data_IF_316734328727
#
_entry.id   IF_316734328727
#
_cell.length_a   1.000
_cell.length_b   1.000
_cell.length_c   1.000
_cell.angle_alpha   90.00
_cell.angle_beta   90.00
_cell.angle_gamma   90.00
#
_symmetry.space_group_name_H-M   'P 1'
#
loop_
_entity.id
_entity.type
_entity.pdbx_description
1 polymer ?
#
# COMPACT_ATOMS: atom_id res chain seq x y z
N UNK A 1 -7.47 5.43 6.03
CA UNK A 1 -6.59 5.40 5.32
C UNK A 1 -5.02 4.94 6.08
N UNK A 2 -4.35 4.12 5.05
CA UNK A 2 -3.00 3.74 5.74
C UNK A 2 -2.08 4.24 6.16
N UNK A 3 -2.13 4.62 7.52
CA UNK A 3 -0.78 5.46 8.04
C UNK A 3 0.25 4.84 8.67
N UNK A 4 0.75 4.01 8.28
CA UNK A 4 2.04 3.46 8.97
C UNK A 4 1.92 2.11 7.89
N UNK A 5 3.47 1.39 8.30
CA UNK A 5 3.71 0.58 7.25
C UNK A 5 3.05 -0.58 7.19
N UNK A 6 2.97 -0.56 9.14
CA UNK A 6 2.45 -1.58 10.08
C UNK A 6 0.91 -1.69 8.79
N UNK A 7 0.23 -0.69 9.10
CA UNK A 7 -1.58 -1.04 8.29
C UNK A 7 -1.49 -1.19 7.30
N UNK A 8 -0.09 -0.93 5.90
CA UNK A 8 -0.30 -1.12 4.61
C UNK A 8 0.18 -2.98 4.57
N UNK A 9 1.40 -3.43 5.78
CA UNK A 9 1.22 -4.64 5.80
C UNK A 9 0.69 -5.85 5.82
N UNK A 10 -0.23 -5.66 7.33
CA UNK A 10 -1.93 -6.12 7.49
C UNK A 10 -2.88 -5.92 6.68
N UNK A 11 -3.09 -4.78 5.81
CA UNK A 11 -4.28 -4.72 4.74
C UNK A 11 -3.68 -5.90 3.37
N UNK A 12 -2.18 -5.45 3.35
CA UNK A 12 -1.74 -6.62 2.37
C UNK A 12 -1.74 -8.30 2.65
N UNK A 13 -1.40 -8.72 3.95
CA UNK A 13 -1.18 -9.96 4.26
C UNK A 13 -3.01 -10.44 4.47
N UNK A 14 -3.55 -9.57 4.89
CA UNK A 14 -5.15 -9.55 5.06
C UNK A 14 -6.22 -10.03 3.50
N UNK A 15 -5.49 -8.89 2.78
CA UNK A 15 -6.25 -9.15 1.23
C UNK A 15 -5.90 -10.34 0.74
N UNK A 16 -4.60 -11.05 1.30
CA UNK A 16 -3.56 -12.17 0.29
C UNK A 16 -4.59 -13.61 1.29
N UNK A 17 -4.30 -13.50 2.58
CA UNK A 17 -5.04 -14.45 3.22
C UNK A 17 -6.25 -15.22 3.09
N UNK A 18 -7.58 -13.44 2.39
CA UNK A 18 -8.58 -14.13 2.42
C UNK A 18 -8.97 -14.37 0.65
N UNK A 19 -7.86 -13.63 -0.18
CA UNK A 19 -8.06 -14.41 -1.67
C UNK A 19 -7.62 -16.01 -1.79
N UNK A 20 -6.17 -16.60 -0.71
CA UNK A 20 -6.00 -17.71 -0.61
C UNK A 20 -7.40 -18.83 -0.18
N UNK A 21 -8.28 -18.26 0.72
CA UNK A 21 -9.33 -18.57 1.64
C UNK A 21 -10.38 -18.65 0.29
N UNK A 22 -10.44 -18.28 -0.18
CA UNK A 22 -11.76 -18.17 -1.23
C UNK A 22 -11.12 -19.23 -2.45
N UNK A 23 -9.75 -19.33 -2.30
CA UNK A 23 -8.98 -20.13 -3.89
C UNK A 23 -9.63 -21.47 -3.17
N UNK A 24 -8.95 -21.63 -1.93
CA UNK A 24 -9.82 -22.89 -1.12
C UNK A 24 -11.15 -23.69 -1.24
N UNK A 25 -11.82 -22.82 -1.04
CA UNK A 25 -13.26 -22.56 -1.02
C UNK A 25 -13.68 -22.94 -2.37
N UNK A 26 -13.23 -22.57 -3.68
CA UNK A 26 -13.25 -22.19 -4.82
C UNK A 26 -13.33 -23.91 -5.85
N UNK A 27 -12.09 -23.82 -5.19
CA UNK A 27 -11.17 -25.41 -5.67
C UNK A 27 -11.87 -26.44 -4.70
N UNK A 28 -11.84 -27.00 -3.72
CA UNK A 28 -12.44 -27.68 -2.71
C UNK A 28 -13.96 -28.10 -2.01
N UNK A 29 -14.39 -27.20 -2.04
CA UNK A 29 -16.03 -27.07 -1.33
C UNK A 29 -16.65 -26.25 -1.47
N UNK A 30 -16.81 -25.67 -2.77
CA UNK A 30 -18.00 -24.85 -3.65
C UNK A 30 -19.26 -25.54 -3.81
N UNK A 31 -18.64 -26.79 -4.55
CA UNK A 31 -19.82 -27.88 -4.86
C UNK A 31 -20.72 -28.48 -4.25
N UNK A 32 -19.75 -28.93 -2.90
CA UNK A 32 -20.43 -29.42 -1.62
C UNK A 32 -21.24 -28.60 -0.48
N UNK A 33 -21.53 -27.18 -0.72
CA UNK A 33 -22.06 -26.06 0.07
C UNK A 33 -23.44 -26.56 0.33
N UNK A 34 -24.31 -25.93 1.03
CA UNK A 34 -25.53 -26.53 1.61
C UNK A 34 -26.58 -25.32 0.77
N UNK A 35 -26.44 -25.37 -0.73
CA UNK A 35 -26.68 -24.44 -1.66
C UNK A 35 -28.93 -24.42 -1.52
N UNK A 36 -29.10 -25.69 -0.82
CA UNK A 36 -30.64 -24.99 -0.52
C UNK A 36 -31.00 -24.35 0.73
N UNK A 37 -29.68 -24.19 1.72
CA UNK A 37 -30.47 -23.18 2.49
C UNK A 37 -29.60 -21.67 2.56
N UNK A 38 -29.51 -20.69 3.16
CA UNK A 38 -29.66 -19.52 2.99
C UNK A 38 -28.57 -19.35 2.13
N UNK A 39 -27.64 -19.87 1.97
CA UNK A 39 -26.50 -19.39 0.73
C UNK A 39 -27.19 -19.34 -0.69
N UNK A 40 -28.05 -20.15 -0.76
CA UNK A 40 -28.68 -20.41 -2.28
C UNK A 40 -29.66 -18.88 -1.91
N UNK A 41 -30.11 -18.65 -1.08
CA UNK A 41 -31.25 -17.35 -1.46
C UNK A 41 -30.13 -16.11 -1.69
N UNK A 42 -28.82 -16.18 -1.27
CA UNK A 42 -28.29 -14.70 -1.57
C UNK A 42 -27.55 -15.08 -3.41
N UNK A 43 -28.82 -13.71 -3.62
CA UNK A 43 -28.81 -13.68 -5.43
C UNK A 43 -26.81 -13.29 -5.49
N UNK A 44 -26.46 -13.12 -5.05
CA UNK A 44 -24.80 -13.02 -5.55
C UNK A 44 -23.68 -13.94 -5.67
N UNK A 45 -24.18 -14.64 -4.23
CA UNK A 45 -23.92 -16.27 -4.42
C UNK A 45 -24.30 -17.70 -5.40
N UNK A 46 -25.56 -17.48 -5.16
CA UNK A 46 -26.42 -18.19 -6.32
C UNK A 46 -26.31 -18.03 -7.97
N UNK A 47 -25.62 -17.08 -8.21
CA UNK A 47 -25.37 -17.18 -10.14
C UNK A 47 -23.68 -16.95 -9.67
N UNK A 48 -22.90 -17.41 -9.21
CA UNK A 48 -21.17 -17.35 -9.10
C UNK A 48 -20.86 -18.99 -9.02
N UNK A 49 -20.29 -19.10 -9.99
CA UNK A 49 -19.92 -20.34 -10.07
C UNK A 49 -18.75 -20.83 -9.36
N UNK A 50 -17.85 -22.39 -9.42
CA UNK A 50 -16.67 -22.29 -8.68
C UNK A 50 -15.71 -21.99 -9.72
N UNK A 51 -15.35 -21.81 -10.93
CA UNK A 51 -14.55 -21.34 -11.97
C UNK A 51 -14.55 -20.22 -11.89
N UNK A 52 -15.41 -19.23 -11.79
CA UNK A 52 -15.55 -17.85 -11.58
C UNK A 52 -14.48 -17.28 -10.73
N UNK A 53 -14.83 -17.93 -9.30
CA UNK A 53 -14.13 -17.51 -8.49
C UNK A 53 -12.73 -17.85 -8.72
N UNK A 54 -12.31 -18.95 -9.30
CA UNK A 54 -11.07 -19.33 -9.39
C UNK A 54 -10.21 -18.53 -10.19
N UNK A 55 -10.85 -17.82 -11.34
CA UNK A 55 -10.38 -17.02 -11.87
C UNK A 55 -10.25 -15.21 -11.80
N UNK A 56 -11.00 -15.15 -10.84
CA UNK A 56 -10.96 -13.87 -10.20
C UNK A 56 -9.81 -13.69 -9.40
N UNK A 57 -9.82 -15.26 -8.30
CA UNK A 57 -8.69 -15.28 -7.60
C UNK A 57 -7.53 -15.25 -7.96
N UNK A 58 -6.86 -15.77 -9.27
CA UNK A 58 -6.03 -15.84 -9.94
C UNK A 58 -5.63 -14.75 -10.75
N UNK A 59 -7.11 -13.47 -11.00
CA UNK A 59 -6.30 -12.20 -11.28
C UNK A 59 -5.66 -11.51 -10.37
N UNK A 60 -6.71 -11.62 -8.83
CA UNK A 60 -5.91 -11.12 -7.85
C UNK A 60 -5.17 -11.40 -7.14
N UNK A 61 -4.47 -12.29 -7.04
CA UNK A 61 -3.08 -13.20 -7.09
C UNK A 61 -2.09 -12.62 -7.54
N UNK A 62 -2.29 -12.37 -9.42
CA UNK A 62 -1.14 -12.03 -9.79
C UNK A 62 -0.62 -10.66 -9.53
N UNK A 63 -1.39 -9.73 -9.62
CA UNK A 63 -1.38 -8.01 -9.02
C UNK A 63 -1.02 -7.95 -7.51
N UNK A 64 -1.45 -8.56 -6.96
CA UNK A 64 -1.53 -8.49 -5.28
C UNK A 64 0.05 -7.95 -4.73
N UNK A 65 1.21 -8.88 -4.95
CA UNK A 65 2.53 -8.93 -4.83
C UNK A 65 3.07 -7.33 -5.27
N UNK A 66 2.93 -6.95 -6.64
CA UNK A 66 2.98 -5.98 -7.03
C UNK A 66 2.22 -4.66 -6.28
N UNK A 67 1.26 -4.71 -5.88
CA UNK A 67 0.13 -4.15 -5.56
C UNK A 67 0.97 -3.57 -3.97
N UNK A 68 1.43 -4.88 -3.33
CA UNK A 68 1.77 -4.84 -1.94
C UNK A 68 3.64 -3.87 -1.92
N UNK A 69 3.62 -4.21 -3.15
CA UNK A 69 5.68 -3.60 -3.32
C UNK A 69 5.00 -1.75 -2.69
N UNK A 70 4.08 -1.57 -4.02
CA UNK A 70 4.01 -0.18 -4.39
C UNK A 70 3.03 0.75 -3.24
N UNK A 71 2.65 -0.26 -2.68
CA UNK A 71 1.69 0.54 -0.92
C UNK A 71 2.65 0.62 -0.07
N UNK A 72 3.45 -0.34 -0.11
CA UNK A 72 5.05 0.02 1.53
C UNK A 72 5.39 0.71 0.87
N UNK A 73 5.83 0.83 -0.11
CA UNK A 73 6.79 1.86 -1.05
C UNK A 73 6.21 2.98 -0.73
N UNK A 74 4.96 3.33 -1.01
CA UNK A 74 4.01 5.11 -1.02
C UNK A 74 4.21 5.23 0.52
N UNK A 75 4.04 4.39 1.58
CA UNK A 75 3.54 4.75 2.89
C UNK A 75 4.84 4.95 3.52
N UNK A 76 6.38 4.32 3.35
CA UNK A 76 7.64 4.59 3.58
C UNK A 76 7.92 5.68 2.70
N UNK A 77 7.67 6.12 1.45
CA UNK A 77 7.67 7.56 1.12
C UNK A 77 7.18 8.65 1.78
N UNK A 78 6.01 8.21 2.43
CA UNK A 78 5.43 9.55 2.72
C UNK A 78 5.76 9.88 4.15
N UNK A 79 6.38 8.61 4.97
CA UNK A 79 7.01 8.77 6.44
C UNK A 79 8.29 9.36 5.94
N UNK A 80 9.45 9.02 5.20
CA UNK A 80 10.62 9.35 5.10
C UNK A 80 10.44 11.10 4.74
N UNK A 81 9.16 11.09 3.61
CA UNK A 81 9.17 12.77 2.77
C UNK A 81 8.41 13.67 4.96
N UNK A 82 7.65 13.44 5.31
CA UNK A 82 7.49 14.04 6.24
C UNK A 82 8.58 14.25 7.74
N UNK A 83 9.20 13.25 7.43
CA UNK A 83 10.55 13.21 8.62
C UNK A 83 11.81 14.54 8.23
N UNK A 84 12.39 14.23 6.78
CA UNK A 84 12.77 15.15 6.55
C UNK A 84 12.39 16.55 6.52
N UNK A 85 11.01 16.97 6.14
CA UNK A 85 10.55 17.87 6.11
C UNK A 85 10.49 18.24 7.48
N UNK A 86 10.25 17.59 8.70
CA UNK A 86 10.39 18.46 10.02
C UNK A 86 11.66 18.43 10.95
N UNK A 87 12.89 17.93 9.94
CA UNK A 87 14.22 18.05 10.44
C UNK A 87 14.77 19.05 9.63
N UNK A 88 14.54 19.42 8.74
CA UNK A 88 14.50 20.82 7.77
C UNK A 88 13.40 22.16 8.70
N UNK A 89 12.44 21.78 9.26
CA UNK A 89 11.62 22.80 9.92
C UNK A 89 12.43 22.96 11.54
N UNK A 90 13.10 22.16 11.56
CA UNK A 90 13.91 22.40 12.93
C UNK A 90 15.24 23.31 13.56
N UNK A 91 15.76 22.94 11.97
CA UNK A 91 17.20 23.61 11.46
C UNK A 91 16.91 25.21 10.79
N UNK A 92 15.96 25.31 10.51
CA UNK A 92 15.05 26.99 9.96
C UNK A 92 15.74 28.01 10.62
N UNK A 93 14.98 28.24 11.98
CA UNK A 93 15.41 28.72 13.12
C UNK A 93 16.94 29.59 13.14
N UNK A 94 17.92 28.73 13.20
CA UNK A 94 19.23 28.67 13.22
C UNK A 94 19.65 29.39 12.40
N UNK A 95 19.53 29.00 11.09
CA UNK A 95 20.42 30.04 10.06
C UNK A 95 19.76 31.27 9.85
N UNK A 96 20.60 31.91 9.63
CA UNK A 96 21.07 33.33 9.58
C UNK A 96 21.33 34.05 8.08
N UNK A 97 22.56 33.08 7.45
CA UNK A 97 22.82 33.80 5.89
C UNK A 97 21.68 33.19 5.61
N UNK A 98 21.44 34.70 4.44
CA UNK A 98 20.21 35.01 3.08
C UNK A 98 20.75 33.71 2.46
N UNK A 99 21.91 33.04 2.11
CA UNK A 99 21.94 31.97 1.52
C UNK A 99 21.65 30.73 1.32
N UNK A 100 22.28 30.34 2.82
CA UNK A 100 21.50 29.10 3.37
C UNK A 100 19.76 28.86 3.81
N UNK A 101 19.19 30.12 4.04
CA UNK A 101 18.14 30.19 4.22
C UNK A 101 17.36 29.74 2.54
N UNK A 102 18.02 30.58 1.33
CA UNK A 102 17.41 30.42 0.37
C UNK A 102 17.58 28.37 -0.38
N UNK A 103 18.91 28.23 0.22
CA UNK A 103 19.24 26.80 -0.30
C UNK A 103 18.03 25.73 0.90
N UNK A 104 17.67 26.38 2.09
CA UNK A 104 16.35 25.12 2.55
C UNK A 104 15.36 25.61 1.88
N UNK A 105 14.49 26.72 1.77
CA UNK A 105 13.66 27.28 0.47
C UNK A 105 13.53 26.30 -0.55
N UNK A 106 14.48 26.26 -1.32
CA UNK A 106 14.66 25.19 -2.25
C UNK A 106 14.74 23.55 -1.65
N UNK A 107 15.21 22.94 -1.28
CA UNK A 107 15.04 21.90 -0.36
C UNK A 107 13.57 21.74 -0.05
N UNK A 108 12.96 22.11 1.02
CA UNK A 108 11.64 22.23 1.05
C UNK A 108 11.00 21.86 0.14
N UNK A 109 10.96 23.18 -1.13
CA UNK A 109 9.93 22.72 -2.61
C UNK A 109 10.40 21.76 -3.11
N UNK A 110 11.36 21.08 -2.89
CA UNK A 110 11.93 19.89 -3.73
C UNK A 110 11.49 18.92 -3.01
N UNK A 111 11.70 18.96 -1.44
CA UNK A 111 11.14 17.51 -0.86
C UNK A 111 9.09 17.47 -0.49
N UNK A 112 8.58 18.50 -0.91
CA UNK A 112 7.28 18.90 -1.04
C UNK A 112 7.00 18.26 -2.81
N UNK A 113 7.30 18.18 -4.02
CA UNK A 113 6.83 18.45 -5.04
C UNK A 113 7.98 17.68 -5.59
N UNK A 114 9.59 17.12 -5.06
CA UNK A 114 10.37 16.63 -6.01
C UNK A 114 10.15 15.22 -5.96
N UNK A 115 10.74 14.43 -6.73
CA UNK A 115 11.16 12.65 -6.76
C UNK A 115 11.40 12.32 -5.41
N UNK A 116 10.90 11.05 -5.06
CA UNK A 116 11.99 10.67 -3.70
C UNK A 116 12.75 10.35 -3.74
N UNK A 117 13.82 10.14 -4.97
CA UNK A 117 14.73 10.18 -5.82
C UNK A 117 16.03 10.74 -5.00
N UNK A 118 15.35 12.40 -5.27
CA UNK A 118 16.36 13.84 -4.75
C UNK A 118 16.69 13.15 -3.40
N UNK A 119 14.89 12.99 -2.25
CA UNK A 119 15.27 13.56 -1.19
C UNK A 119 16.21 12.12 -0.65
N UNK A 120 16.46 11.05 -1.28
CA UNK A 120 16.96 9.63 -0.54
C UNK A 120 18.56 10.21 -1.42
N UNK A 121 18.96 10.78 -2.58
CA UNK A 121 20.09 11.30 -2.61
C UNK A 121 21.28 11.84 -1.63
N UNK A 122 20.55 12.79 -0.89
CA UNK A 122 21.54 13.89 0.10
C UNK A 122 21.70 12.52 1.23
N UNK A 123 21.25 11.55 0.90
CA UNK A 123 21.44 10.29 2.62
C UNK A 123 22.36 9.47 2.12
N UNK A 124 22.46 9.33 0.67
CA UNK A 124 23.76 8.35 0.53
C UNK A 124 25.13 8.62 0.03
N UNK A 125 25.21 9.96 0.87
CA UNK A 125 26.93 10.23 1.38
C UNK A 125 27.64 9.78 2.51
N UNK A 126 26.63 9.44 2.97
CA UNK A 126 26.76 9.12 4.65
C UNK A 126 26.79 7.61 4.38
#
# INVERSE_FOLDING_TARGET
MMASLEDAWQWYASVKELTLAMFALGKKHWDSLPWQGPLGQDERLRHTEAPEILDRVKVILSDLDDLGVLLLFSVFEATVRERALADVAAELPTLRHPALQQAVRTLTEALEHGSFYKVTEAYKAL
#
